data_IF_354385514460
#
_entry.id   IF_354385514460
#
_cell.length_a   1.000
_cell.length_b   1.000
_cell.length_c   1.000
_cell.angle_alpha   90.00
_cell.angle_beta   90.00
_cell.angle_gamma   90.00
#
_symmetry.space_group_name_H-M   'P 1'
#
loop_
_entity.id
_entity.type
_entity.pdbx_description
1 polymer ?
#
# COMPACT_ATOMS: atom_id res chain seq x y z
N UNK A 1 8.69 -21.82 -8.54
CA UNK A 1 7.85 -20.71 -7.31
C UNK A 1 9.38 -19.57 -7.34
N UNK A 2 9.06 -18.28 -6.83
CA UNK A 2 10.48 -17.23 -7.45
C UNK A 2 11.08 -16.88 -5.51
N UNK A 3 12.08 -16.96 -5.81
CA UNK A 3 13.00 -16.72 -5.14
C UNK A 3 12.83 -15.07 -4.38
N UNK A 4 12.33 -14.87 -3.70
CA UNK A 4 12.44 -13.37 -2.66
C UNK A 4 13.69 -13.03 -2.35
N UNK A 5 14.55 -12.46 -2.73
CA UNK A 5 15.55 -12.22 -1.94
C UNK A 5 16.31 -11.11 -1.91
N UNK A 6 16.57 -10.13 -1.10
CA UNK A 6 16.65 -8.68 -0.63
C UNK A 6 18.33 -8.22 -0.29
N UNK A 7 19.30 -9.93 -0.63
CA UNK A 7 20.75 -9.42 0.10
C UNK A 7 21.36 -8.76 -0.94
N UNK A 8 20.79 -8.57 -1.94
CA UNK A 8 21.42 -7.56 -3.07
C UNK A 8 21.43 -5.85 -2.51
N UNK A 9 20.29 -5.81 -1.59
CA UNK A 9 20.89 -4.06 -1.09
C UNK A 9 21.80 -4.68 -0.35
N UNK A 10 22.37 -5.49 0.35
CA UNK A 10 23.76 -5.27 1.60
C UNK A 10 25.01 -5.46 0.71
N UNK A 11 25.04 -5.43 -0.72
CA UNK A 11 26.15 -5.35 -1.45
C UNK A 11 26.82 -4.04 -1.01
N UNK A 12 26.46 -2.43 -1.39
CA UNK A 12 27.12 -1.56 -1.38
C UNK A 12 27.09 -1.13 -3.06
N UNK A 13 26.90 -1.92 -3.69
CA UNK A 13 26.88 -0.78 -5.21
C UNK A 13 25.56 0.02 -5.17
N UNK A 14 25.11 0.84 -4.81
CA UNK A 14 24.07 2.13 -5.09
C UNK A 14 24.25 3.37 -5.97
N UNK A 15 23.73 3.65 -6.70
CA UNK A 15 23.58 4.68 -7.07
C UNK A 15 24.08 5.79 -6.39
N UNK A 16 24.89 6.78 -6.79
CA UNK A 16 24.86 7.95 -5.69
C UNK A 16 23.60 8.63 -5.69
N UNK A 17 22.89 8.54 -6.70
CA UNK A 17 21.75 9.34 -6.45
C UNK A 17 21.07 9.00 -5.70
N UNK A 18 20.65 7.34 -5.62
CA UNK A 18 19.63 6.90 -4.52
C UNK A 18 20.38 6.60 -2.87
N UNK A 19 21.72 7.01 -3.17
CA UNK A 19 21.92 7.46 -1.36
C UNK A 19 21.75 8.58 -1.38
N UNK A 20 22.33 9.87 -1.98
CA UNK A 20 21.88 11.11 -2.06
C UNK A 20 20.21 11.04 -1.57
N UNK A 21 19.39 10.52 -2.14
CA UNK A 21 18.03 10.84 -1.94
C UNK A 21 17.71 10.10 -0.63
N UNK A 22 18.09 9.13 -0.28
CA UNK A 22 17.78 8.31 1.00
C UNK A 22 18.21 9.53 2.28
N UNK A 23 19.97 9.75 1.76
CA UNK A 23 20.13 10.47 2.97
C UNK A 23 18.80 11.75 2.81
N UNK A 24 18.54 12.57 1.88
CA UNK A 24 17.76 13.81 2.11
C UNK A 24 16.63 13.33 2.50
N UNK A 25 15.53 12.47 2.78
CA UNK A 25 14.28 11.65 3.08
C UNK A 25 15.12 11.47 4.92
N UNK A 26 15.87 11.13 5.10
CA UNK A 26 16.39 10.62 6.67
C UNK A 26 16.43 12.03 7.49
N UNK A 27 17.39 12.73 6.77
CA UNK A 27 17.67 14.77 7.05
C UNK A 27 16.02 15.20 7.34
N UNK A 28 14.85 14.96 6.26
CA UNK A 28 13.51 15.70 6.35
C UNK A 28 13.29 15.26 7.30
N UNK A 29 12.91 14.07 7.30
CA UNK A 29 12.17 13.16 8.47
C UNK A 29 12.78 13.47 10.20
N UNK A 30 13.85 13.25 10.11
CA UNK A 30 14.45 14.51 11.92
C UNK A 30 13.60 15.67 11.76
N UNK A 31 14.14 16.23 10.52
CA UNK A 31 14.02 18.10 11.11
C UNK A 31 12.41 17.81 11.38
N UNK A 32 11.45 17.20 10.97
CA UNK A 32 9.92 17.19 11.10
C UNK A 32 10.08 16.21 12.25
N UNK A 33 10.74 15.17 12.93
CA UNK A 33 10.57 15.08 14.24
C UNK A 33 10.65 16.11 15.24
N UNK A 34 11.31 16.27 15.13
CA UNK A 34 12.13 18.00 16.08
C UNK A 34 10.75 18.80 15.84
N UNK A 35 10.19 19.69 15.00
CA UNK A 35 9.78 20.75 14.50
C UNK A 35 7.87 20.17 14.75
N UNK A 36 7.75 18.58 15.09
CA UNK A 36 6.51 18.39 15.38
C UNK A 36 5.93 18.57 16.73
N UNK A 37 7.39 18.54 17.72
CA UNK A 37 6.97 19.21 19.12
C UNK A 37 7.01 20.68 19.10
N UNK A 38 7.60 21.53 18.22
CA UNK A 38 7.38 23.03 18.67
C UNK A 38 6.06 23.50 17.85
N UNK A 39 5.22 22.71 16.97
CA UNK A 39 4.31 23.13 16.06
C UNK A 39 2.92 22.10 15.75
N UNK A 40 2.56 21.33 17.31
CA UNK A 40 1.74 20.33 17.15
C UNK A 40 0.34 20.90 16.51
N UNK A 41 -0.02 22.08 16.73
CA UNK A 41 -1.22 22.58 15.87
C UNK A 41 -1.44 22.30 14.07
N UNK A 42 -0.54 22.88 14.07
CA UNK A 42 0.49 22.91 12.49
C UNK A 42 0.68 21.59 11.74
N UNK A 43 0.84 20.69 12.49
CA UNK A 43 1.70 18.87 12.26
C UNK A 43 0.19 18.37 12.38
N UNK A 44 -0.98 18.58 13.09
CA UNK A 44 -2.30 18.14 13.06
C UNK A 44 -3.20 18.59 11.89
N UNK A 45 -2.87 19.84 11.51
CA UNK A 45 -3.61 20.30 10.23
C UNK A 45 -3.16 19.95 9.19
N UNK A 46 -1.77 19.78 9.06
CA UNK A 46 -1.09 19.23 8.19
C UNK A 46 -1.24 17.43 7.59
N UNK A 47 -1.16 16.89 8.95
CA UNK A 47 -2.24 15.38 9.14
C UNK A 47 -3.46 15.29 8.56
N UNK A 48 -4.19 16.16 8.97
CA UNK A 48 -5.49 16.00 8.36
C UNK A 48 -5.45 15.90 6.69
N UNK A 49 -5.15 17.44 6.41
CA UNK A 49 -4.45 17.69 5.05
C UNK A 49 -4.19 16.39 4.03
N UNK A 50 -3.30 15.91 4.80
CA UNK A 50 -2.24 14.71 3.81
C UNK A 50 -2.71 13.11 3.76
N UNK A 51 -4.05 12.79 4.85
CA UNK A 51 -4.85 11.66 4.99
C UNK A 51 -6.00 11.74 4.04
N UNK A 52 -6.55 13.24 3.75
CA UNK A 52 -7.77 13.39 2.65
C UNK A 52 -6.99 13.15 1.00
N UNK A 53 -5.77 13.68 0.86
CA UNK A 53 -4.98 13.85 -0.15
C UNK A 53 -4.66 12.38 -0.51
N UNK A 54 -4.05 11.41 0.63
CA UNK A 54 -3.73 10.09 0.30
C UNK A 54 -4.82 9.38 0.22
N UNK A 55 -6.01 9.57 0.69
CA UNK A 55 -7.80 9.35 0.17
C UNK A 55 -8.00 9.27 -0.90
N UNK A 56 -7.96 10.68 -1.81
CA UNK A 56 -8.39 11.00 -2.66
C UNK A 56 -7.30 10.40 -3.79
N UNK A 57 -6.22 10.39 -3.90
CA UNK A 57 -4.75 10.60 -5.18
C UNK A 57 -5.06 8.69 -4.93
N UNK A 58 -5.34 8.13 -4.28
CA UNK A 58 -4.98 6.49 -4.01
C UNK A 58 -5.87 5.63 -4.86
N UNK A 59 -7.22 6.36 -4.75
CA UNK A 59 -8.34 6.20 -5.23
C UNK A 59 -8.29 6.27 -6.72
N UNK A 60 -8.25 7.20 -6.89
CA UNK A 60 -8.45 8.20 -8.27
C UNK A 60 -7.24 6.92 -9.35
N UNK A 61 -6.24 6.78 -8.66
CA UNK A 61 -5.18 6.20 -9.28
C UNK A 61 -6.06 4.71 -9.98
N UNK A 62 -6.97 4.23 -9.14
CA UNK A 62 -7.83 2.96 -9.53
C UNK A 62 -8.91 3.15 -10.24
N UNK A 63 -9.08 4.51 -11.15
CA UNK A 63 -10.40 5.25 -11.28
C UNK A 63 -11.62 5.34 -10.21
N UNK A 64 -11.29 4.92 -9.00
CA UNK A 64 -12.72 5.23 -8.07
C UNK A 64 -12.06 6.63 -7.69
N UNK A 65 -13.64 7.22 -8.21
CA UNK A 65 -13.73 8.99 -8.04
C UNK A 65 -15.03 9.26 -7.38
N UNK A 66 -14.89 10.46 -6.91
CA UNK A 66 -15.92 11.35 -6.43
C UNK A 66 -15.69 13.04 -6.32
N UNK A 67 -16.72 13.71 -5.83
CA UNK A 67 -16.18 14.93 -5.97
C UNK A 67 -15.74 15.48 -4.07
N UNK A 68 -14.89 16.45 -4.27
CA UNK A 68 -14.00 17.01 -3.13
C UNK A 68 -14.94 17.39 -1.98
N UNK A 69 -16.06 17.69 -2.02
CA UNK A 69 -17.27 17.81 -0.72
C UNK A 69 -17.58 16.28 -0.42
N UNK A 70 -17.36 15.28 -1.14
CA UNK A 70 -17.97 13.92 -0.73
C UNK A 70 -16.89 13.52 -0.01
N UNK A 71 -15.08 13.17 -0.60
CA UNK A 71 -14.25 12.83 -0.01
C UNK A 71 -14.08 13.63 1.32
N UNK A 72 -14.45 14.93 1.45
CA UNK A 72 -14.24 15.67 2.70
C UNK A 72 -15.19 15.17 4.08
N UNK A 73 -16.58 14.81 2.99
CA UNK A 73 -18.06 14.23 3.69
C UNK A 73 -17.21 12.54 4.09
N UNK A 74 -17.08 11.74 3.34
CA UNK A 74 -16.76 10.15 4.18
C UNK A 74 -15.59 10.50 4.79
N UNK A 75 -14.46 11.28 4.53
CA UNK A 75 -13.12 11.14 5.58
C UNK A 75 -13.16 11.39 6.89
N UNK A 76 -14.40 12.84 7.12
CA UNK A 76 -14.57 13.01 8.47
C UNK A 76 -16.08 12.20 8.87
N UNK A 77 -16.58 11.17 7.87
CA UNK A 77 -17.16 10.68 8.66
C UNK A 77 -18.59 11.20 9.21
N UNK A 78 -18.96 12.50 8.33
CA UNK A 78 -20.43 12.91 7.99
C UNK A 78 -21.55 12.21 7.71
N UNK A 79 -20.71 11.79 6.76
CA UNK A 79 -22.08 10.90 5.83
C UNK A 79 -21.94 9.47 5.56
N UNK A 80 -23.01 8.67 4.94
CA UNK A 80 -22.74 7.12 4.71
C UNK A 80 -22.25 7.48 3.04
N UNK A 81 -21.60 6.15 2.56
CA UNK A 81 -21.30 5.89 1.46
C UNK A 81 -22.70 6.03 0.17
N UNK A 82 -22.74 7.10 -0.64
CA UNK A 82 -23.96 7.10 -1.53
C UNK A 82 -24.22 6.19 -2.95
N UNK A 83 -22.76 5.36 -3.11
CA UNK A 83 -22.44 4.87 -4.58
C UNK A 83 -21.47 4.06 -3.72
N UNK A 84 -21.15 2.70 -4.68
CA UNK A 84 -20.60 1.74 -4.92
C UNK A 84 -19.02 2.85 -5.10
N UNK A 85 -18.43 3.61 -5.60
CA UNK A 85 -17.14 4.05 -5.29
C UNK A 85 -16.96 4.84 -4.00
N UNK A 86 -17.65 5.80 -3.53
CA UNK A 86 -18.01 6.22 -2.10
C UNK A 86 -17.60 4.97 -1.04
N UNK A 87 -18.37 3.77 -1.57
CA UNK A 87 -17.78 2.46 -0.67
C UNK A 87 -16.26 2.04 -0.39
N UNK A 88 -15.60 2.21 -1.66
CA UNK A 88 -14.74 1.97 -1.51
C UNK A 88 -13.58 3.25 -1.10
N UNK A 89 -14.00 4.08 -1.40
CA UNK A 89 -13.31 5.36 -0.83
C UNK A 89 -13.32 5.28 0.67
N UNK A 90 -14.65 4.71 1.29
CA UNK A 90 -14.77 4.70 2.96
C UNK A 90 -14.03 3.72 3.27
N UNK A 91 -13.94 2.41 2.91
CA UNK A 91 -12.95 1.07 3.47
C UNK A 91 -11.57 1.54 3.59
N UNK A 92 -11.24 2.20 2.02
CA UNK A 92 -9.98 2.66 2.47
C UNK A 92 -9.48 3.96 3.73
N UNK A 93 -10.31 4.70 3.85
CA UNK A 93 -10.63 5.43 4.89
C UNK A 93 -10.27 4.96 6.24
N UNK A 94 -10.79 3.75 6.58
CA UNK A 94 -10.92 3.02 7.55
C UNK A 94 -9.27 2.94 7.94
N UNK A 95 -9.28 1.45 6.80
CA UNK A 95 -7.85 0.90 6.67
C UNK A 95 -6.91 2.14 6.62
N UNK A 96 -6.72 3.14 6.47
CA UNK A 96 -5.44 3.79 6.49
C UNK A 96 -5.73 4.58 7.81
N UNK A 97 -7.03 5.12 9.13
CA UNK A 97 -7.13 5.52 9.79
C UNK A 97 -6.58 3.70 11.05
N UNK A 98 -6.77 2.94 10.36
CA UNK A 98 -5.91 1.88 11.13
C UNK A 98 -4.54 1.70 11.76
N UNK A 99 -3.85 1.83 10.44
CA UNK A 99 -2.65 2.36 10.34
C UNK A 99 -2.28 3.21 11.00
N UNK A 100 -2.65 4.45 10.78
CA UNK A 100 -1.98 5.29 11.88
C UNK A 100 -2.26 5.94 13.44
N UNK A 101 -3.14 5.18 13.71
CA UNK A 101 -3.65 4.44 14.88
C UNK A 101 -3.08 3.72 15.52
N UNK A 102 -2.43 2.64 14.95
CA UNK A 102 -2.05 1.49 15.42
C UNK A 102 -1.16 0.83 15.02
N UNK A 103 0.02 1.91 14.17
CA UNK A 103 1.37 1.23 13.61
C UNK A 103 1.82 0.69 14.46
N UNK A 104 1.82 0.31 15.83
CA UNK A 104 3.08 -0.25 16.21
C UNK A 104 2.71 -1.62 16.76
N UNK A 105 1.46 -2.20 16.05
CA UNK A 105 1.02 -3.21 16.53
C UNK A 105 0.41 -3.81 15.28
N UNK A 106 0.71 -3.38 14.13
CA UNK A 106 0.71 -3.62 12.32
C UNK A 106 1.88 -3.94 12.11
N UNK A 107 2.12 -4.91 11.33
CA UNK A 107 3.81 -5.37 10.98
C UNK A 107 3.19 -5.88 9.61
N UNK A 108 4.43 -6.21 8.68
CA UNK A 108 4.06 -6.83 7.55
C UNK A 108 3.79 -8.13 7.49
N UNK A 109 2.81 -9.06 8.08
CA UNK A 109 2.78 -10.25 8.32
C UNK A 109 1.01 -10.38 7.27
N UNK A 110 0.88 -11.39 6.52
CA UNK A 110 -0.42 -12.21 5.84
C UNK A 110 -1.39 -11.47 6.65
N UNK A 111 -1.70 -12.37 7.92
CA UNK A 111 -3.42 -11.67 8.95
C UNK A 111 -2.87 -10.29 9.00
N UNK A 112 -2.06 -9.43 8.78
CA UNK A 112 -2.42 -7.71 8.86
C UNK A 112 -2.90 -7.01 7.87
N UNK A 113 -2.29 -8.05 6.88
CA UNK A 113 -2.10 -7.69 4.75
C UNK A 113 -3.44 -8.04 4.96
N UNK A 114 -4.05 -9.48 4.95
CA UNK A 114 -5.21 -9.92 5.05
C UNK A 114 -6.94 -9.32 5.58
N UNK A 115 -6.12 -8.82 6.90
CA UNK A 115 -7.31 -7.62 7.59
C UNK A 115 -7.72 -6.77 7.22
N UNK A 116 -6.86 -5.61 6.82
CA UNK A 116 -6.39 -4.60 5.76
C UNK A 116 -7.20 -4.54 4.77
N UNK A 117 -6.75 -6.08 4.04
CA UNK A 117 -7.62 -5.89 2.54
C UNK A 117 -9.11 -5.88 3.04
N UNK A 118 -9.47 -7.00 4.20
CA UNK A 118 -10.91 -6.78 4.49
C UNK A 118 -11.61 -5.76 4.48
N UNK A 119 -11.06 -4.38 5.57
CA UNK A 119 -11.10 -3.44 5.97
C UNK A 119 -11.60 -2.50 4.61
N UNK A 120 -10.76 -2.61 3.58
CA UNK A 120 -10.92 -1.89 2.32
C UNK A 120 -12.20 -2.10 1.73
N UNK A 121 -12.55 -3.57 1.52
CA UNK A 121 -13.46 -4.08 0.63
C UNK A 121 -15.16 -4.29 1.53
N UNK A 122 -15.04 -4.25 2.97
CA UNK A 122 -16.32 -4.46 4.01
C UNK A 122 -17.54 -3.39 3.19
N UNK A 123 -17.10 -1.83 2.85
CA UNK A 123 -18.66 -1.02 2.53
C UNK A 123 -18.66 -1.48 1.42
N UNK A 124 -17.99 -1.94 0.29
CA UNK A 124 -18.50 -2.53 -1.24
C UNK A 124 -19.07 -3.70 -0.99
N UNK A 125 -19.58 -4.40 0.09
CA UNK A 125 -19.83 -5.74 0.65
C UNK A 125 -19.77 -6.87 -0.48
N UNK A 126 -18.34 -6.99 -0.58
CA UNK A 126 -17.55 -7.98 -1.16
C UNK A 126 -17.50 -9.38 -0.21
N UNK A 127 -17.56 -9.98 -0.50
CA UNK A 127 -17.79 -11.40 0.16
C UNK A 127 -16.35 -11.93 0.48
N UNK A 128 -14.99 -11.49 -0.61
CA UNK A 128 -13.69 -11.63 -1.04
C UNK A 128 -13.02 -10.71 -0.38
N UNK A 129 -13.58 -10.29 0.48
CA UNK A 129 -12.67 -9.32 1.31
C UNK A 129 -11.67 -10.40 2.41
N UNK A 130 -10.53 -9.52 2.49
CA UNK A 130 -9.42 -10.60 3.30
C UNK A 130 -9.14 -12.08 3.03
N UNK A 131 -9.72 -12.34 1.74
CA UNK A 131 -9.39 -13.44 1.09
C UNK A 131 -7.90 -13.88 -0.30
N UNK A 132 -7.33 -14.58 -0.10
CA UNK A 132 -6.57 -14.67 -2.02
C UNK A 132 -7.61 -14.67 -3.09
N UNK A 133 -7.32 -15.11 -3.81
CA UNK A 133 -7.58 -15.19 -5.20
C UNK A 133 -8.21 -16.27 -5.03
N UNK A 134 -9.16 -16.91 -5.82
CA UNK A 134 -9.04 -18.13 -6.11
C UNK A 134 -9.05 -18.82 -7.57
N UNK A 135 -9.04 -17.61 -8.46
CA UNK A 135 -8.97 -17.54 -9.86
C UNK A 135 -7.80 -17.18 -10.40
N UNK A 136 -6.70 -16.83 -11.48
CA UNK A 136 -5.85 -16.63 -11.81
C UNK A 136 -6.31 -15.48 -12.75
N UNK A 137 -5.49 -14.19 -11.70
CA UNK A 137 -6.01 -13.32 -12.97
C UNK A 137 -4.73 -12.83 -13.49
N UNK A 138 -4.97 -11.57 -14.95
CA UNK A 138 -4.01 -11.11 -15.72
C UNK A 138 -4.16 -9.88 -15.52
N UNK A 139 -3.41 -9.01 -15.74
CA UNK A 139 -2.60 -7.70 -16.49
C UNK A 139 -2.76 -7.33 -18.12
N UNK A 140 -4.27 -6.80 -18.16
CA UNK A 140 -4.26 -6.57 -19.64
C UNK A 140 -3.65 -5.39 -19.63
N UNK A 141 -3.28 -5.12 -21.20
CA UNK A 141 -2.96 -3.64 -21.97
C UNK A 141 -4.56 -3.25 -22.80
N UNK A 142 -4.58 -2.34 -23.23
CA UNK A 142 -5.73 -2.27 -24.55
C UNK A 142 -4.66 -1.09 -25.52
N UNK A 143 -3.63 -1.44 -26.63
CA UNK A 143 -3.72 -0.36 -27.47
C UNK A 143 -4.54 0.70 -27.65
N UNK A 144 -3.69 1.73 -28.41
CA UNK A 144 -4.78 2.80 -29.28
C UNK A 144 -5.93 2.26 -30.22
N UNK A 145 -5.54 1.15 -31.12
CA UNK A 145 -7.18 0.37 -31.80
C UNK A 145 -8.27 -0.05 -30.83
N UNK A 146 -7.77 -0.34 -29.63
CA UNK A 146 -8.62 -1.26 -28.87
C UNK A 146 -8.43 -2.57 -28.89
N UNK A 147 -7.11 -3.14 -29.27
CA UNK A 147 -6.70 -4.67 -28.56
C UNK A 147 -6.36 -4.75 -27.48
N UNK A 148 -6.83 -5.84 -26.92
CA UNK A 148 -6.31 -6.24 -25.78
C UNK A 148 -5.30 -7.37 -25.37
N UNK A 149 -4.04 -7.30 -24.99
CA UNK A 149 -2.92 -8.18 -25.01
C UNK A 149 -2.95 -8.65 -23.07
N UNK A 150 -2.22 -9.35 -22.85
CA UNK A 150 -1.98 -9.76 -21.78
C UNK A 150 -0.31 -9.48 -21.59
N UNK A 151 -0.42 -7.99 -20.31
CA UNK A 151 0.86 -7.55 -20.44
C UNK A 151 1.99 -8.64 -19.75
N UNK A 152 0.86 -8.94 -18.02
CA UNK A 152 1.43 -9.52 -17.18
C UNK A 152 0.95 -10.84 -16.63
N UNK A 153 1.29 -12.17 -16.22
CA UNK A 153 0.68 -13.14 -15.70
C UNK A 153 1.10 -12.70 -14.25
N UNK A 154 0.30 -12.29 -13.30
CA UNK A 154 1.15 -12.78 -11.58
C UNK A 154 0.95 -14.35 -11.11
N UNK A 155 1.65 -14.12 -10.13
CA UNK A 155 1.37 -15.86 -9.62
C UNK A 155 -0.01 -16.58 -9.74
N UNK A 156 0.30 -17.72 -9.84
CA UNK A 156 -1.25 -18.40 -9.95
C UNK A 156 -1.76 -18.43 -8.45
N UNK A 157 -3.29 -18.56 -8.61
CA UNK A 157 -4.11 -18.66 -7.38
C UNK A 157 -3.62 -19.49 -6.15
N UNK A 158 -3.27 -20.73 -7.14
CA UNK A 158 -2.60 -21.86 -6.21
C UNK A 158 -1.55 -21.72 -5.56
N UNK A 159 -0.65 -21.00 -5.97
CA UNK A 159 0.68 -20.52 -5.63
C UNK A 159 1.05 -19.81 -4.99
N UNK A 160 -0.08 -18.84 -5.07
CA UNK A 160 -0.09 -17.36 -4.15
C UNK A 160 0.28 -17.13 -2.39
N UNK A 161 -0.84 -17.99 -1.73
CA UNK A 161 -0.22 -18.35 -0.46
C UNK A 161 1.22 -18.65 0.13
N UNK A 162 1.72 -19.71 -0.68
CA UNK A 162 3.08 -19.94 -0.24
C UNK A 162 4.10 -18.23 -1.04
N UNK A 163 3.75 -17.95 -1.90
CA UNK A 163 4.42 -16.95 -2.57
C UNK A 163 4.06 -15.80 -1.53
N UNK A 164 3.23 -15.20 -0.46
CA UNK A 164 3.03 -14.16 0.41
C UNK A 164 3.59 -14.50 1.82
N UNK A 165 4.12 -15.73 1.89
CA UNK A 165 4.59 -16.62 2.89
C UNK A 165 6.38 -16.31 2.81
N UNK A 166 6.45 -16.71 1.97
CA UNK A 166 7.89 -16.56 1.47
C UNK A 166 8.28 -14.95 1.32
N UNK A 167 7.19 -14.06 0.35
CA UNK A 167 7.74 -13.07 0.26
C UNK A 167 7.35 -12.09 2.29
N UNK A 168 6.71 -12.66 3.15
CA UNK A 168 6.51 -12.03 4.25
C UNK A 168 7.87 -12.34 5.57
N UNK A 169 8.63 -13.72 4.57
CA UNK A 169 9.89 -14.31 5.47
C UNK A 169 11.11 -13.61 4.94
N UNK A 170 11.25 -13.05 3.74
CA UNK A 170 12.48 -12.93 3.50
C UNK A 170 12.28 -10.92 3.51
N UNK A 171 11.04 -10.51 3.88
CA UNK A 171 11.01 -8.63 4.07
C UNK A 171 11.37 -9.04 5.81
N UNK A 172 11.28 -9.71 6.67
CA UNK A 172 11.08 -10.06 7.84
C UNK A 172 12.87 -10.59 8.27
N UNK A 173 13.57 -11.07 7.25
CA UNK A 173 14.86 -11.29 7.08
C UNK A 173 15.45 -9.69 6.50
N UNK A 174 15.07 -9.38 5.81
CA UNK A 174 15.70 -8.21 5.26
C UNK A 174 15.85 -6.91 6.01
N UNK A 175 14.89 -6.57 6.65
CA UNK A 175 14.41 -5.54 7.47
C UNK A 175 15.20 -5.58 8.75
N UNK A 176 15.39 -6.86 9.33
CA UNK A 176 16.64 -7.10 10.32
C UNK A 176 17.63 -7.18 10.35
N UNK A 177 18.12 -7.07 9.04
CA UNK A 177 19.72 -6.74 8.82
C UNK A 177 19.83 -5.40 8.80
N UNK A 178 21.13 -5.33 9.74
CA UNK A 178 21.68 -3.75 9.72
C UNK A 178 22.31 -3.09 8.85
N UNK A 179 22.25 -4.15 7.43
CA UNK A 179 23.03 -3.35 6.52
C UNK A 179 22.23 -3.60 5.57
N UNK A 180 20.90 -3.86 5.42
CA UNK A 180 19.77 -3.07 4.43
C UNK A 180 18.88 -1.65 4.77
N UNK A 181 18.84 -0.94 3.87
CA UNK A 181 18.42 0.18 3.78
C UNK A 181 16.84 0.16 3.62
N UNK A 182 16.12 0.68 4.70
CA UNK A 182 15.03 -0.06 5.05
C UNK A 182 13.85 1.08 4.24
N UNK A 183 14.50 2.26 3.55
CA UNK A 183 13.80 3.07 2.60
C UNK A 183 14.15 2.45 1.07
N UNK A 184 15.15 1.64 0.75
CA UNK A 184 15.25 0.94 -0.37
C UNK A 184 14.46 -0.47 -0.61
N UNK A 185 14.47 -1.19 0.54
CA UNK A 185 13.79 -2.53 1.28
C UNK A 185 12.19 -1.78 0.31
N UNK A 186 11.66 -0.84 1.05
CA UNK A 186 10.35 -0.85 0.72
C UNK A 186 9.35 -1.38 -0.75
N UNK A 187 10.30 -0.03 -2.05
CA UNK A 187 9.79 -0.31 -3.02
C UNK A 187 10.15 -1.72 -3.65
N UNK A 188 10.97 -2.22 -3.21
CA UNK A 188 11.41 -3.88 -3.44
C UNK A 188 10.04 -4.95 -3.59
N UNK A 189 9.81 -4.97 -2.10
CA UNK A 189 8.67 -5.68 -0.95
C UNK A 189 7.29 -4.99 -2.47
N UNK A 190 7.27 -3.83 -2.41
CA UNK A 190 5.93 -3.26 -2.92
C UNK A 190 5.88 -3.90 -4.33
N UNK A 191 7.13 -3.75 -5.16
CA UNK A 191 7.25 -4.49 -6.47
C UNK A 191 6.70 -6.00 -6.86
N UNK A 192 7.50 -6.80 -5.73
CA UNK A 192 7.47 -8.46 -5.39
C UNK A 192 5.97 -8.64 -5.35
N UNK A 193 5.14 -7.91 -3.94
CA UNK A 193 3.98 -8.12 -3.64
C UNK A 193 3.08 -7.71 -5.22
N UNK A 194 3.18 -6.72 -5.99
CA UNK A 194 2.45 -6.69 -7.24
C UNK A 194 3.08 -7.68 -8.37
N UNK A 195 3.41 -8.26 -7.98
CA UNK A 195 4.43 -9.19 -9.19
C UNK A 195 3.55 -10.79 -8.60
N UNK A 196 3.09 -10.58 -7.22
CA UNK A 196 1.90 -11.91 -7.01
C UNK A 196 1.04 -11.68 -6.99
N UNK A 197 0.27 -10.17 -6.74
CA UNK A 197 -1.23 -10.03 -6.93
C UNK A 197 -2.21 -10.83 -6.29
N UNK A 198 -1.97 -11.14 -4.95
CA UNK A 198 -2.51 -11.58 -4.37
C UNK A 198 -4.29 -11.30 -4.35
N UNK A 199 -4.79 -11.16 -4.41
CA UNK A 199 -5.65 -10.31 -4.03
C UNK A 199 -6.81 -10.20 -5.46
N UNK A 200 -8.26 -10.87 -5.41
CA UNK A 200 -8.91 -10.26 -6.56
C UNK A 200 -8.80 -8.77 -7.53
N UNK A 201 -9.34 -7.97 -6.40
CA UNK A 201 -9.11 -6.68 -6.47
C UNK A 201 -8.42 -5.90 -5.52
N UNK A 202 -8.54 -4.77 -5.38
CA UNK A 202 -7.89 -3.87 -4.54
C UNK A 202 -6.13 -3.97 -4.29
N UNK A 203 -5.48 -5.02 -4.79
CA UNK A 203 -3.92 -5.08 -5.05
C UNK A 203 -3.01 -3.46 -4.33
N UNK A 204 -3.11 -2.89 -5.63
CA UNK A 204 -2.74 -1.57 -5.94
C UNK A 204 -3.17 -0.55 -4.94
N UNK A 205 -4.16 -0.75 -4.23
CA UNK A 205 -4.90 0.34 -3.15
C UNK A 205 -3.88 0.13 -1.93
N UNK A 206 -4.19 -1.68 -1.33
CA UNK A 206 -3.27 -2.30 -0.27
C UNK A 206 -1.77 -2.05 -0.24
N UNK A 207 -1.41 -1.37 -1.48
CA UNK A 207 0.16 -1.92 -1.41
C UNK A 207 -0.04 0.02 -1.12
N UNK A 208 -0.84 1.05 -1.46
CA UNK A 208 -0.34 2.73 -1.12
C UNK A 208 -1.00 2.79 0.69
N UNK A 209 -1.70 1.70 0.84
CA UNK A 209 -2.13 1.49 2.52
C UNK A 209 -0.16 1.32 2.99
N UNK A 210 0.06 0.37 2.42
CA UNK A 210 1.57 -0.35 3.51
C UNK A 210 2.66 1.12 3.09
N UNK A 211 2.24 2.12 2.52
CA UNK A 211 3.59 3.23 2.60
C UNK A 211 3.13 4.11 3.26
N UNK A 212 1.85 4.13 3.53
CA UNK A 212 1.64 5.06 5.08
C UNK A 212 1.64 4.54 5.85
N UNK A 213 2.46 3.94 6.59
CA UNK A 213 3.19 3.15 8.29
C UNK A 213 4.34 3.55 7.74
#
# INVERSE_FOLDING_TARGET
>A
MRKFDYSFLNNGLLPANLVNLTANISALKTMAGVRKGEYTQIFSELEAVAKIQSIKSSNAIEGIVTSDERIAAIVNQNSAPLNHNEAEIAGYRDALNEIHSGFEYIDFRERDILRLHEMIMSFAGYEYGGQYKTDDNVILEIDADGNRQVRFRPTSADETPKAMEQLELAYMEARSDANVNQLLLIPCVILDFLCIHPFREGNAIQIHLQKAA
#
